data_IF_341074158573
#
_entry.id   IF_341074158573
#
_cell.length_a   1.000
_cell.length_b   1.000
_cell.length_c   1.000
_cell.angle_alpha   90.00
_cell.angle_beta   90.00
_cell.angle_gamma   90.00
#
_symmetry.space_group_name_H-M   'P 1'
#
loop_
_entity.id
_entity.type
_entity.pdbx_description
1 polymer ?
#
# COMPACT_ATOMS: atom_id res chain seq x y z
N UNK A 1 32.46 1.67 69.40
CA UNK A 1 33.37 2.32 68.52
C UNK A 1 32.69 2.12 66.81
N UNK A 2 33.37 2.52 65.83
CA UNK A 2 32.97 2.58 64.79
C UNK A 2 31.63 2.27 64.07
N UNK A 3 31.38 3.47 63.67
CA UNK A 3 30.00 4.08 63.21
C UNK A 3 30.07 3.04 61.19
N UNK A 4 28.76 2.36 61.52
CA UNK A 4 28.40 2.47 59.75
C UNK A 4 27.94 3.18 58.82
N UNK A 5 28.67 3.55 57.85
CA UNK A 5 27.82 4.05 56.80
C UNK A 5 26.65 4.15 56.66
N UNK A 6 26.27 5.19 56.40
CA UNK A 6 24.11 5.07 55.72
C UNK A 6 23.73 4.95 54.77
N UNK A 7 22.70 3.96 54.17
CA UNK A 7 22.24 4.34 53.14
C UNK A 7 21.76 6.00 52.47
N UNK A 8 21.95 6.21 51.73
CA UNK A 8 20.99 7.76 51.07
C UNK A 8 19.57 7.31 51.43
N UNK A 9 18.63 8.24 51.36
CA UNK A 9 17.33 8.02 51.65
C UNK A 9 16.45 8.15 50.16
N UNK A 10 15.28 7.55 50.04
CA UNK A 10 14.39 7.53 49.25
C UNK A 10 13.89 9.04 48.61
N UNK A 11 14.32 8.80 47.46
CA UNK A 11 13.63 10.06 46.78
C UNK A 11 12.06 9.73 46.21
N UNK A 12 11.36 9.68 47.13
CA UNK A 12 9.76 10.17 46.51
C UNK A 12 9.61 11.06 45.14
N UNK A 13 9.01 10.43 44.03
CA UNK A 13 8.26 10.58 43.61
C UNK A 13 6.85 10.34 43.21
N UNK A 14 5.62 10.80 43.28
CA UNK A 14 4.44 11.17 43.51
C UNK A 14 3.69 10.42 42.46
N UNK A 15 3.19 8.87 42.77
CA UNK A 15 2.09 8.66 41.41
C UNK A 15 1.18 9.33 41.42
N UNK A 16 0.70 9.35 39.82
CA UNK A 16 -0.78 9.52 39.55
C UNK A 16 -1.11 8.91 38.29
N UNK A 17 -1.97 8.30 38.44
CA UNK A 17 -3.03 7.41 37.84
C UNK A 17 -2.34 6.84 36.28
N UNK A 18 -2.82 5.55 35.79
CA UNK A 18 -3.06 4.91 34.64
C UNK A 18 -3.00 6.38 33.58
N UNK A 19 -2.22 6.00 32.53
CA UNK A 19 -3.24 6.72 31.32
C UNK A 19 -2.11 5.30 29.83
N UNK A 20 -2.75 4.82 29.20
CA UNK A 20 -2.52 4.25 28.23
C UNK A 20 -2.26 4.47 27.16
N UNK A 21 -0.62 4.90 27.24
CA UNK A 21 0.07 5.84 26.38
C UNK A 21 0.43 5.02 24.73
N UNK A 22 -0.30 5.62 23.63
CA UNK A 22 -0.23 5.82 22.51
C UNK A 22 1.24 5.23 21.77
N UNK A 23 1.48 4.05 21.22
CA UNK A 23 2.39 4.04 20.66
C UNK A 23 2.77 4.34 19.19
N UNK A 24 3.22 5.63 19.18
CA UNK A 24 3.69 6.84 18.27
C UNK A 24 4.72 6.24 17.15
N UNK A 25 4.65 5.03 16.48
CA UNK A 25 6.11 4.50 15.54
C UNK A 25 5.84 4.95 14.40
N UNK A 26 5.55 6.39 13.80
CA UNK A 26 5.70 6.46 12.34
C UNK A 26 6.96 6.80 11.66
N UNK A 27 7.50 5.83 10.28
CA UNK A 27 8.79 6.55 9.54
C UNK A 27 8.63 7.38 9.45
N UNK A 28 9.50 8.68 9.46
CA UNK A 28 9.57 10.11 9.47
C UNK A 28 10.30 10.43 8.51
N UNK A 29 9.49 9.90 6.95
CA UNK A 29 10.07 10.71 5.55
C UNK A 29 10.74 12.10 5.74
N UNK A 30 11.66 12.02 6.18
CA UNK A 30 12.12 13.79 6.02
C UNK A 30 12.48 14.89 5.24
N UNK A 31 12.02 14.67 4.19
CA UNK A 31 12.07 15.73 3.23
C UNK A 31 10.63 15.91 2.08
N UNK A 32 9.61 16.85 2.90
CA UNK A 32 8.72 18.14 2.38
C UNK A 32 8.86 19.27 2.80
N UNK A 33 9.92 20.21 2.37
CA UNK A 33 9.60 21.05 2.17
C UNK A 33 8.97 21.48 1.21
N UNK A 34 7.75 22.77 1.14
CA UNK A 34 6.60 23.22 0.39
C UNK A 34 6.58 23.04 -1.26
N UNK A 35 6.26 22.39 -1.76
CA UNK A 35 5.74 22.88 -3.54
C UNK A 35 4.66 24.14 -3.50
N UNK A 36 5.28 25.56 -3.75
CA UNK A 36 4.45 26.42 -3.92
C UNK A 36 3.86 26.10 -5.15
N UNK A 37 2.10 25.20 -5.32
CA UNK A 37 1.12 25.32 -6.17
C UNK A 37 0.30 26.65 -5.98
N UNK A 38 0.84 27.38 -7.32
CA UNK A 38 -0.11 28.34 -7.31
C UNK A 38 -1.42 27.66 -8.37
N UNK A 39 -2.32 28.74 -7.23
CA UNK A 39 -3.56 27.72 -7.56
C UNK A 39 -4.32 27.92 -8.71
N UNK A 40 -5.33 26.48 -8.46
CA UNK A 40 -6.58 26.40 -9.09
C UNK A 40 -7.22 25.41 -7.90
N UNK A 41 -8.57 26.01 -7.74
CA UNK A 41 -9.28 25.66 -6.31
C UNK A 41 -10.04 24.76 -6.94
N UNK A 42 -10.03 23.66 -5.77
CA UNK A 42 -10.63 22.56 -6.07
C UNK A 42 -10.41 22.06 -4.55
N UNK A 43 -11.97 21.75 -4.10
CA UNK A 43 -12.10 21.41 -2.24
C UNK A 43 -12.36 20.19 -2.26
N UNK A 44 -11.66 19.73 -1.35
CA UNK A 44 -11.84 18.55 -0.15
C UNK A 44 -10.96 17.91 0.69
N UNK A 45 -10.69 18.91 1.85
CA UNK A 45 -10.03 18.57 2.87
C UNK A 45 -11.21 17.96 3.79
N UNK A 46 -11.82 17.18 3.90
CA UNK A 46 -13.09 17.21 4.43
C UNK A 46 -13.05 15.91 5.31
N UNK A 47 -12.55 16.09 6.78
CA UNK A 47 -12.67 15.20 7.96
C UNK A 47 -13.14 16.29 8.98
N UNK A 48 -14.30 16.46 8.81
CA UNK A 48 -14.84 17.25 10.08
C UNK A 48 -15.22 16.08 10.98
N UNK A 49 -15.27 16.10 12.15
CA UNK A 49 -15.32 15.43 13.35
C UNK A 49 -15.71 16.50 14.05
N UNK A 50 -16.82 16.59 14.40
CA UNK A 50 -17.59 17.60 15.39
C UNK A 50 -18.73 16.43 15.88
N UNK A 51 -18.48 16.81 17.23
CA UNK A 51 -19.44 16.20 18.37
C UNK A 51 -20.07 17.35 19.19
N UNK A 52 -21.57 17.74 18.91
CA UNK A 52 -21.80 19.05 19.74
C UNK A 52 -22.43 18.38 21.30
N UNK A 53 -22.09 18.85 22.17
CA UNK A 53 -21.76 20.18 22.81
C UNK A 53 -21.85 20.61 23.98
N UNK A 54 -22.12 21.33 25.11
CA UNK A 54 -21.63 23.39 24.78
C UNK A 54 -21.15 24.11 26.02
N UNK A 55 -21.11 24.80 26.70
CA UNK A 55 -21.14 26.22 25.31
C UNK A 55 -18.90 26.94 25.76
N UNK A 56 -18.81 27.69 24.72
CA UNK A 56 -18.49 28.61 25.26
C UNK A 56 -16.71 28.86 25.79
N UNK A 57 -16.33 29.15 24.55
CA UNK A 57 -15.01 30.17 24.54
C UNK A 57 -14.02 30.33 23.72
N UNK A 58 -13.16 31.36 23.65
CA UNK A 58 -13.13 31.95 22.45
C UNK A 58 -11.84 31.23 20.90
N UNK A 59 -12.57 31.63 19.60
CA UNK A 59 -11.85 30.71 18.45
C UNK A 59 -10.79 31.50 18.60
N UNK A 60 -10.11 30.42 18.73
CA UNK A 60 -8.17 30.63 18.31
C UNK A 60 -7.84 30.36 16.87
N UNK A 61 -7.57 32.17 16.79
CA UNK A 61 -6.86 32.05 14.98
C UNK A 61 -6.07 31.07 15.36
N UNK A 62 -6.13 30.08 14.10
CA UNK A 62 -5.39 29.27 13.12
C UNK A 62 -3.80 29.82 12.90
N UNK A 63 -2.63 29.74 13.92
CA UNK A 63 -1.84 30.40 14.29
C UNK A 63 -0.78 30.03 12.51
N UNK A 64 -0.43 31.57 12.04
CA UNK A 64 0.74 30.75 11.26
C UNK A 64 1.60 29.34 11.00
N UNK A 65 1.90 28.47 10.24
CA UNK A 65 2.52 27.60 10.70
C UNK A 65 4.25 27.96 10.40
N UNK A 66 4.86 27.33 11.77
CA UNK A 66 5.63 28.36 11.75
C UNK A 66 6.90 28.01 11.01
N UNK A 67 8.29 28.78 10.57
CA UNK A 67 8.51 28.27 9.47
C UNK A 67 9.72 27.04 9.66
N UNK A 68 10.04 25.78 8.67
CA UNK A 68 10.71 24.75 9.23
C UNK A 68 11.91 25.12 9.25
N UNK A 69 12.31 24.76 10.19
CA UNK A 69 13.71 25.18 10.80
C UNK A 69 14.66 24.38 9.27
N UNK A 70 15.59 24.96 9.21
CA UNK A 70 16.83 23.59 8.28
C UNK A 70 17.35 22.89 9.00
N UNK A 71 16.85 21.60 8.83
CA UNK A 71 17.52 20.39 9.60
C UNK A 71 18.74 20.14 9.07
N UNK A 72 19.62 20.21 10.16
CA UNK A 72 20.95 19.91 9.66
C UNK A 72 21.57 18.25 9.06
N UNK A 73 22.55 17.74 8.28
CA UNK A 73 22.69 16.61 7.61
C UNK A 73 22.68 15.69 9.06
N UNK A 74 22.51 14.44 8.16
CA UNK A 74 22.08 13.35 9.12
C UNK A 74 23.59 12.81 8.76
N UNK A 75 23.98 12.44 9.93
CA UNK A 75 25.34 11.74 10.39
C UNK A 75 25.03 10.43 10.87
N UNK A 76 26.03 9.23 10.11
CA UNK A 76 26.07 8.00 10.87
C UNK A 76 26.99 8.12 12.04
N UNK A 77 25.65 7.19 13.47
CA UNK A 77 26.56 6.97 14.48
C UNK A 77 27.59 6.31 14.36
N UNK A 78 28.93 6.56 15.39
CA UNK A 78 29.95 5.68 15.81
C UNK A 78 29.86 4.43 16.86
N UNK A 79 28.30 4.42 16.65
CA UNK A 79 28.19 3.39 18.31
C UNK A 79 27.23 2.19 17.52
N UNK A 80 27.54 0.69 18.10
CA UNK A 80 27.42 -0.86 17.74
C UNK A 80 26.06 -0.48 18.46
N UNK A 81 25.08 -0.84 18.19
CA UNK A 81 23.39 -1.10 18.81
C UNK A 81 22.92 -2.64 18.90
N UNK A 82 22.87 -2.91 19.93
CA UNK A 82 22.02 -4.62 19.64
C UNK A 82 20.76 -4.55 19.31
N UNK A 83 20.32 -5.06 18.28
CA UNK A 83 18.93 -5.40 17.57
C UNK A 83 18.62 -6.89 18.72
N UNK A 84 17.63 -6.84 19.68
CA UNK A 84 17.52 -8.31 20.44
C UNK A 84 15.91 -9.04 19.49
N UNK A 85 14.97 -8.59 18.88
CA UNK A 85 13.95 -8.71 18.36
C UNK A 85 13.85 -8.73 16.69
N UNK A 86 13.89 -9.85 15.47
CA UNK A 86 13.61 -9.07 14.24
C UNK A 86 12.66 -9.83 14.07
N UNK A 87 11.73 -9.20 13.42
CA UNK A 87 10.91 -10.29 12.28
C UNK A 87 11.16 -11.37 11.50
N UNK A 88 10.00 -12.02 11.20
CA UNK A 88 10.10 -13.07 9.91
C UNK A 88 10.89 -12.60 8.35
N UNK A 89 10.96 -11.57 8.27
CA UNK A 89 10.87 -10.65 7.31
C UNK A 89 12.43 -9.96 7.30
N UNK A 90 13.37 -9.92 8.12
CA UNK A 90 14.15 -9.82 8.75
C UNK A 90 14.51 -8.43 9.30
N UNK A 91 13.24 -7.84 9.76
CA UNK A 91 12.73 -6.40 10.18
C UNK A 91 13.49 -5.78 11.65
N UNK A 92 14.50 -5.11 11.74
CA UNK A 92 14.76 -5.00 13.71
C UNK A 92 13.17 -4.41 13.66
N UNK A 93 13.11 -5.07 15.07
CA UNK A 93 11.91 -4.58 15.86
C UNK A 93 12.54 -4.03 17.46
N UNK A 94 13.25 -4.53 17.74
CA UNK A 94 13.38 -4.62 19.53
C UNK A 94 15.33 -3.98 19.22
N UNK A 95 15.77 -2.96 20.41
CA UNK A 95 14.87 -1.97 20.69
C UNK A 95 14.25 -0.84 20.13
N UNK A 96 12.95 -0.60 20.52
CA UNK A 96 12.06 0.66 19.69
C UNK A 96 12.90 1.30 18.99
N UNK A 97 13.16 2.12 19.96
CA UNK A 97 14.36 3.48 19.71
C UNK A 97 15.54 3.16 18.59
N UNK A 98 16.19 1.87 18.69
CA UNK A 98 17.78 1.33 17.81
C UNK A 98 16.25 0.86 15.98
N UNK A 99 15.17 0.15 16.29
CA UNK A 99 14.76 -0.14 15.10
C UNK A 99 13.99 1.51 14.69
N UNK A 100 13.44 2.46 15.81
CA UNK A 100 12.91 3.35 14.64
C UNK A 100 14.45 4.25 13.52
N UNK A 101 15.25 4.50 14.76
CA UNK A 101 16.78 4.98 13.75
C UNK A 101 17.07 4.26 12.64
N UNK A 102 17.11 2.84 12.89
CA UNK A 102 17.80 2.02 11.51
C UNK A 102 17.32 2.28 9.69
N UNK A 103 16.43 2.96 9.84
CA UNK A 103 16.56 3.06 8.21
C UNK A 103 17.32 4.49 7.93
N UNK A 104 17.28 5.28 9.17
CA UNK A 104 18.19 6.64 8.55
C UNK A 104 19.64 6.60 8.46
N UNK A 105 19.79 5.55 9.43
CA UNK A 105 21.33 5.24 9.31
C UNK A 105 21.87 3.91 8.15
N UNK A 106 20.83 3.15 7.48
CA UNK A 106 21.36 2.79 6.33
C UNK A 106 21.11 3.61 5.14
N UNK A 107 20.44 4.87 5.15
CA UNK A 107 20.85 5.82 4.33
C UNK A 107 21.58 7.21 4.02
N UNK A 108 22.16 6.47 5.53
CA UNK A 108 23.57 7.32 5.74
C UNK A 108 24.44 6.08 5.38
N UNK A 109 24.74 5.21 5.67
CA UNK A 109 25.68 4.10 4.97
C UNK A 109 25.83 4.22 3.11
N UNK A 110 24.38 4.62 2.94
CA UNK A 110 24.19 4.13 1.67
C UNK A 110 25.20 5.52 1.01
N UNK A 111 25.43 6.72 1.44
CA UNK A 111 25.59 8.15 0.80
C UNK A 111 27.24 7.98 1.33
N UNK A 112 27.61 7.31 2.29
CA UNK A 112 28.87 7.44 2.27
C UNK A 112 30.01 6.52 1.82
N UNK A 113 28.86 5.51 1.00
CA UNK A 113 29.77 4.28 0.36
C UNK A 113 29.41 3.65 -0.99
N UNK A 114 28.30 4.08 -1.34
CA UNK A 114 27.47 4.21 -2.92
C UNK A 114 28.16 5.24 -3.54
N UNK A 115 28.65 5.00 -5.19
CA UNK A 115 28.64 6.22 -6.00
C UNK A 115 27.10 6.51 -6.35
N UNK A 116 26.84 7.87 -6.30
CA UNK A 116 25.63 8.13 -6.81
C UNK A 116 25.03 8.20 -8.61
N UNK A 117 25.93 7.94 -9.09
CA UNK A 117 25.74 6.97 -10.20
C UNK A 117 25.48 5.49 -10.75
N UNK A 118 25.62 4.48 -9.50
CA UNK A 118 25.20 2.89 -9.12
C UNK A 118 23.97 3.32 -9.50
N UNK A 119 23.39 2.31 -10.38
CA UNK A 119 21.89 2.18 -11.25
C UNK A 119 21.76 0.55 -10.24
N UNK A 120 21.86 -0.68 -10.66
CA UNK A 120 21.15 -1.62 -9.76
C UNK A 120 22.70 -1.91 -8.80
N UNK A 121 22.13 -1.23 -7.65
CA UNK A 121 23.14 -1.49 -5.99
C UNK A 121 23.55 -3.24 -6.13
N UNK A 122 22.59 -4.38 -6.95
CA UNK A 122 22.34 -5.70 -6.45
C UNK A 122 23.19 -6.36 -7.42
N UNK A 123 23.68 -6.12 -8.67
CA UNK A 123 24.06 -6.80 -9.65
C UNK A 123 25.33 -7.05 -9.71
N UNK A 124 25.97 -8.11 -10.23
CA UNK A 124 27.53 -9.13 -10.10
C UNK A 124 28.62 -8.14 -10.05
N UNK A 125 28.30 -6.57 -10.90
CA UNK A 125 29.36 -5.99 -11.40
C UNK A 125 29.88 -5.21 -9.31
N UNK A 126 28.48 -4.82 -8.74
CA UNK A 126 28.41 -4.00 -7.48
C UNK A 126 28.34 -4.60 -6.49
N UNK A 127 29.17 -6.56 -6.44
CA UNK A 127 29.17 -7.32 -5.40
C UNK A 127 29.96 -6.82 -4.44
N UNK A 128 31.35 -6.09 -4.71
CA UNK A 128 32.00 -5.37 -3.85
C UNK A 128 31.74 -4.61 -3.19
N UNK A 129 30.91 -3.49 -3.26
CA UNK A 129 29.84 -2.40 -2.82
C UNK A 129 28.91 -2.97 -1.76
N UNK A 130 28.28 -4.20 -2.35
CA UNK A 130 26.99 -4.64 -1.34
C UNK A 130 28.12 -5.28 -0.46
N UNK A 131 29.44 -6.29 -0.41
CA UNK A 131 29.63 -6.21 1.01
C UNK A 131 30.57 -5.25 1.73
N UNK A 132 30.78 -3.95 1.38
CA UNK A 132 31.09 -2.84 1.90
C UNK A 132 30.12 -2.47 2.67
N UNK A 133 29.22 -2.69 2.08
CA UNK A 133 27.29 -1.84 2.66
C UNK A 133 26.78 -2.97 3.76
N UNK A 134 27.48 -4.20 3.96
CA UNK A 134 26.88 -5.09 4.84
C UNK A 134 27.84 -5.06 6.03
N UNK A 135 29.14 -4.85 5.70
CA UNK A 135 30.20 -4.86 6.61
C UNK A 135 30.15 -3.47 7.20
N UNK A 136 29.46 -2.68 6.81
CA UNK A 136 28.92 -0.98 7.23
C UNK A 136 27.77 -1.37 8.38
N UNK A 137 26.51 -1.95 7.56
CA UNK A 137 25.75 -2.76 8.42
C UNK A 137 26.11 -3.41 10.10
N UNK A 138 26.81 -4.43 9.54
CA UNK A 138 27.23 -5.21 10.87
C UNK A 138 28.51 -4.46 12.01
N UNK A 139 29.33 -3.51 11.20
CA UNK A 139 29.61 -2.71 12.35
C UNK A 139 28.82 -1.42 13.68
N UNK A 140 27.29 -1.52 12.69
CA UNK A 140 26.56 -0.44 13.42
C UNK A 140 25.54 -1.41 14.10
N UNK A 141 25.50 -2.20 13.68
CA UNK A 141 24.36 -3.43 13.99
C UNK A 141 24.98 -4.87 14.62
N UNK A 142 24.38 -5.06 15.90
CA UNK A 142 24.41 -6.40 16.23
C UNK A 142 23.15 -7.31 16.23
N UNK A 143 22.79 -7.96 15.55
CA UNK A 143 21.66 -9.33 15.28
C UNK A 143 21.27 -10.39 16.25
N UNK A 144 20.87 -10.50 16.33
CA UNK A 144 19.86 -11.71 17.60
C UNK A 144 20.33 -13.48 16.97
N UNK A 145 21.18 -13.86 17.63
CA UNK A 145 21.58 -15.48 16.74
C UNK A 145 20.27 -16.96 17.14
N UNK A 146 20.17 -17.12 16.44
CA UNK A 146 20.74 -18.00 15.37
C UNK A 146 20.68 -16.59 13.81
N UNK A 147 21.70 -16.01 13.05
CA UNK A 147 21.81 -15.28 12.50
C UNK A 147 21.03 -15.02 11.26
N UNK A 148 19.79 -14.20 11.40
CA UNK A 148 18.84 -14.46 10.15
C UNK A 148 19.48 -13.92 8.72
N UNK A 149 19.98 -14.68 8.35
CA UNK A 149 20.17 -14.15 6.20
C UNK A 149 19.09 -12.95 5.90
N UNK A 150 17.84 -12.91 6.18
CA UNK A 150 16.72 -12.17 5.65
C UNK A 150 17.21 -10.99 6.32
N UNK A 151 17.64 -10.86 7.19
CA UNK A 151 18.64 -9.21 7.77
C UNK A 151 19.16 -8.44 6.71
N UNK A 152 20.12 -9.20 6.04
CA UNK A 152 20.62 -8.50 4.91
C UNK A 152 20.23 -8.64 3.71
N UNK A 153 18.96 -9.08 3.68
CA UNK A 153 18.49 -9.02 1.82
C UNK A 153 17.34 -7.61 2.16
N UNK A 154 17.12 -7.73 3.70
CA UNK A 154 15.71 -6.58 3.26
C UNK A 154 17.18 -5.47 3.88
N UNK A 155 17.46 -5.36 4.50
CA UNK A 155 19.09 -3.64 4.31
C UNK A 155 19.46 -3.96 3.20
N UNK A 156 19.63 -4.60 2.10
CA UNK A 156 19.76 -4.23 1.04
C UNK A 156 18.82 -3.97 -0.24
N UNK A 157 17.83 -4.36 0.21
CA UNK A 157 16.36 -3.85 -0.16
C UNK A 157 16.14 -1.98 0.14
N UNK A 158 16.56 -1.80 1.37
CA UNK A 158 15.85 -0.58 1.98
C UNK A 158 17.52 0.39 1.43
N UNK A 159 18.46 -0.01 1.20
CA UNK A 159 19.70 0.44 0.78
C UNK A 159 19.23 1.03 -0.87
N UNK A 160 18.86 0.05 -1.24
CA UNK A 160 18.21 0.26 -3.02
C UNK A 160 17.51 1.06 -3.09
N UNK A 161 16.40 1.47 -2.24
CA UNK A 161 15.44 2.15 -1.62
C UNK A 161 16.25 3.92 -1.55
N UNK A 162 16.91 3.71 -0.50
CA UNK A 162 17.36 4.75 -0.27
C UNK A 162 18.38 5.51 -1.07
N UNK A 163 19.41 5.03 -2.06
CA UNK A 163 19.69 5.07 -3.21
C UNK A 163 18.76 6.04 -4.44
N UNK A 164 17.39 5.27 -4.57
CA UNK A 164 17.19 5.47 -5.31
C UNK A 164 16.33 7.48 -4.55
N UNK A 165 16.24 7.54 -3.87
CA UNK A 165 15.34 8.67 -2.86
C UNK A 165 16.12 9.17 -2.35
N UNK A 166 17.76 9.28 -2.54
CA UNK A 166 19.12 9.88 -3.05
C UNK A 166 19.52 10.67 -3.66
N UNK A 167 18.93 9.89 -4.75
CA UNK A 167 18.71 10.23 -6.93
C UNK A 167 17.87 11.01 -6.84
N UNK A 168 16.46 10.74 -6.50
CA UNK A 168 15.27 11.98 -6.79
C UNK A 168 15.31 13.19 -5.81
N UNK A 169 16.02 13.05 -4.73
CA UNK A 169 16.09 14.24 -3.54
C UNK A 169 17.28 15.53 -4.31
N UNK A 170 18.23 14.66 -5.43
CA UNK A 170 19.21 15.72 -5.80
C UNK A 170 18.98 15.87 -6.81
N UNK A 171 17.79 15.48 -7.86
CA UNK A 171 17.40 15.59 -8.77
C UNK A 171 16.51 16.62 -8.66
N UNK A 172 15.60 16.59 -7.66
CA UNK A 172 14.74 17.83 -7.74
C UNK A 172 15.28 19.12 -7.37
N UNK A 173 16.57 18.76 -6.52
CA UNK A 173 17.30 19.98 -6.13
C UNK A 173 17.70 20.85 -7.32
N UNK A 174 18.39 20.14 -8.60
CA UNK A 174 18.63 20.38 -9.35
C UNK A 174 18.04 21.01 -10.01
N UNK A 175 16.77 20.08 -10.70
CA UNK A 175 15.47 21.21 -11.65
C UNK A 175 15.10 22.46 -10.74
N UNK A 176 15.06 22.48 -9.47
CA UNK A 176 14.63 23.61 -8.86
C UNK A 176 16.00 24.79 -8.55
N UNK A 177 17.18 24.46 -9.39
CA UNK A 177 18.04 25.58 -9.26
C UNK A 177 18.98 26.10 -8.20
N UNK A 178 18.96 24.45 -7.36
CA UNK A 178 19.68 25.34 -5.82
C UNK A 178 21.07 25.04 -6.11
N UNK A 179 21.35 26.04 -5.60
CA UNK A 179 23.04 26.05 -5.62
C UNK A 179 24.44 24.64 -5.62
N UNK A 180 25.35 24.75 -6.18
CA UNK A 180 25.83 23.85 -5.32
C UNK A 180 26.53 23.77 -4.13
N UNK A 181 26.54 24.89 -3.76
CA UNK A 181 27.36 25.44 -2.12
C UNK A 181 26.00 24.86 -1.21
N UNK A 182 24.95 24.88 -1.52
CA UNK A 182 23.67 24.51 -0.81
C UNK A 182 23.09 23.34 -1.13
N UNK A 183 23.70 22.44 -2.12
CA UNK A 183 23.12 21.12 -2.37
C UNK A 183 24.24 20.49 -1.40
N UNK A 184 25.41 21.01 -1.58
CA UNK A 184 27.11 19.98 -0.93
C UNK A 184 26.85 20.19 0.65
N UNK A 185 26.93 21.57 1.09
CA UNK A 185 26.28 21.69 2.53
C UNK A 185 25.45 20.96 3.23
N UNK A 186 23.79 20.29 2.59
CA UNK A 186 23.33 19.17 3.12
C UNK A 186 23.66 17.65 2.58
N UNK A 187 24.97 17.23 2.21
CA UNK A 187 25.02 16.27 1.53
C UNK A 187 26.81 15.79 1.61
N UNK A 188 27.46 16.14 2.25
CA UNK A 188 28.97 16.40 2.58
C UNK A 188 29.55 14.97 1.78
N UNK A 189 28.69 14.35 1.65
CA UNK A 189 29.52 12.82 0.66
C UNK A 189 29.31 13.13 -0.59
N UNK A 190 29.02 14.10 -0.69
CA UNK A 190 28.49 13.61 -2.42
C UNK A 190 30.07 15.05 -3.35
N UNK A 191 30.96 14.61 -3.88
CA UNK A 191 31.76 15.31 -4.41
C UNK A 191 31.10 16.09 -5.66
N UNK A 192 31.87 16.94 -6.15
CA UNK A 192 31.54 17.90 -7.06
C UNK A 192 31.44 16.94 -8.63
N UNK A 193 32.78 16.31 -8.36
CA UNK A 193 33.01 15.28 -9.82
C UNK A 193 31.49 14.32 -9.93
N UNK A 194 30.73 13.47 -8.87
CA UNK A 194 29.64 13.13 -8.70
C UNK A 194 28.14 14.02 -8.99
N UNK A 195 28.31 14.61 -8.78
CA UNK A 195 27.08 15.91 -8.62
C UNK A 195 27.33 16.05 -10.65
N UNK A 196 28.44 16.65 -11.14
CA UNK A 196 27.86 17.11 -12.52
C UNK A 196 28.21 15.81 -13.36
N UNK A 197 28.70 14.58 -13.36
CA UNK A 197 28.24 13.53 -13.60
C UNK A 197 26.96 12.91 -13.66
N UNK A 198 26.38 13.00 -12.67
CA UNK A 198 24.64 12.89 -12.18
C UNK A 198 23.83 13.94 -13.01
N UNK A 199 24.37 15.38 -12.96
CA UNK A 199 23.83 16.05 -14.10
C UNK A 199 23.97 15.74 -15.35
N UNK A 200 24.92 15.29 -16.18
CA UNK A 200 25.25 14.81 -17.00
C UNK A 200 24.40 13.96 -17.80
N UNK A 201 24.45 12.49 -16.45
CA UNK A 201 23.40 11.66 -16.48
C UNK A 201 22.18 11.88 -16.68
N UNK A 202 21.56 12.57 -15.99
CA UNK A 202 20.07 12.93 -15.62
C UNK A 202 19.73 13.19 -17.78
N UNK A 203 20.67 14.30 -18.05
CA UNK A 203 20.47 14.72 -19.66
C UNK A 203 20.31 13.97 -20.48
N UNK A 204 20.61 12.65 -20.44
CA UNK A 204 20.78 11.50 -21.17
C UNK A 204 19.16 10.61 -21.54
N UNK A 205 19.06 10.69 -23.42
CA UNK A 205 18.29 10.26 -24.14
C UNK A 205 17.29 8.95 -22.80
N UNK A 206 18.26 7.92 -22.68
CA UNK A 206 17.93 6.79 -21.24
C UNK A 206 17.17 7.38 -20.90
N UNK A 207 17.61 8.66 -19.84
CA UNK A 207 16.89 8.74 -18.70
C UNK A 207 15.76 9.49 -18.79
N UNK A 208 16.17 10.39 -19.82
CA UNK A 208 14.29 11.21 -20.40
C UNK A 208 13.19 9.82 -20.80
N UNK A 209 13.71 9.27 -21.78
CA UNK A 209 12.53 7.92 -22.14
C UNK A 209 11.96 7.57 -20.85
N UNK A 210 12.94 7.14 -20.21
CA UNK A 210 12.46 6.34 -19.22
C UNK A 210 11.93 7.23 -17.74
N UNK A 211 12.07 8.47 -17.93
CA UNK A 211 11.06 9.31 -16.54
C UNK A 211 9.98 9.19 -17.43
N UNK A 212 9.27 9.86 -19.21
CA UNK A 212 8.23 9.39 -19.77
C UNK A 212 7.88 8.08 -19.59
N UNK A 213 8.36 7.13 -20.07
CA UNK A 213 7.64 5.94 -19.57
C UNK A 213 6.98 5.56 -18.16
N UNK A 214 7.89 5.56 -17.36
CA UNK A 214 7.16 6.29 -15.68
C UNK A 214 6.18 7.15 -15.65
N UNK A 215 5.74 8.14 -16.01
CA UNK A 215 4.85 9.07 -15.99
C UNK A 215 3.81 8.05 -16.61
N UNK A 216 3.83 7.72 -18.11
CA UNK A 216 2.62 6.61 -18.51
C UNK A 216 2.43 5.90 -17.73
N UNK A 217 3.16 4.92 -17.20
CA UNK A 217 2.79 3.76 -16.21
C UNK A 217 1.88 4.02 -15.13
N UNK A 218 2.24 5.67 -14.33
CA UNK A 218 1.65 5.81 -12.98
C UNK A 218 0.19 6.49 -13.47
N UNK A 219 0.42 6.97 -15.17
CA UNK A 219 -1.17 7.49 -15.75
C UNK A 219 -2.15 6.09 -15.55
N UNK A 220 -1.62 5.00 -16.07
CA UNK A 220 -2.71 3.82 -16.23
C UNK A 220 -3.04 3.29 -14.67
N UNK A 221 -2.20 3.45 -13.82
CA UNK A 221 -2.86 3.54 -12.46
C UNK A 221 -4.34 3.74 -12.05
N UNK A 222 -4.75 2.57 -11.28
CA UNK A 222 -6.38 3.06 -11.04
C UNK A 222 -6.52 3.60 -9.89
N UNK A 223 -6.67 5.09 -9.91
CA UNK A 223 -6.79 5.87 -8.87
C UNK A 223 -5.69 6.21 -7.70
N UNK A 224 -5.74 7.34 -7.24
CA UNK A 224 -4.50 7.49 -5.97
C UNK A 224 -5.36 7.59 -4.74
N UNK A 225 -4.25 7.13 -3.66
CA UNK A 225 -4.41 6.63 -2.55
C UNK A 225 -4.07 7.31 -1.57
N UNK A 226 -4.47 7.62 -0.60
CA UNK A 226 -3.69 8.75 0.26
C UNK A 226 -3.35 7.94 1.87
N UNK A 227 -2.47 6.82 1.86
CA UNK A 227 -2.06 5.99 2.62
C UNK A 227 -1.08 6.44 3.88
N UNK A 228 -0.30 7.76 3.19
CA UNK A 228 1.12 8.06 3.95
C UNK A 228 1.91 7.16 3.92
N UNK A 229 3.46 7.19 4.21
CA UNK A 229 4.55 6.42 4.59
C UNK A 229 4.53 4.87 5.20
N UNK A 230 2.98 4.60 6.21
CA UNK A 230 2.49 3.75 7.10
C UNK A 230 1.80 2.96 6.05
N UNK A 231 1.83 3.21 4.64
CA UNK A 231 0.68 1.96 3.55
C UNK A 231 -0.42 1.81 4.43
N UNK A 232 -1.04 0.61 3.98
CA UNK A 232 -2.09 0.08 4.44
C UNK A 232 -2.60 0.41 6.37
N UNK A 233 -1.10 -0.43 6.38
CA UNK A 233 -0.71 -0.74 8.09
C UNK A 233 -1.28 0.61 8.99
N UNK A 234 -0.80 1.84 8.49
CA UNK A 234 -1.11 2.84 8.49
C UNK A 234 -2.57 3.59 8.92
N UNK A 235 -2.85 3.12 8.03
CA UNK A 235 -4.53 2.99 7.33
C UNK A 235 -5.72 1.93 8.27
N UNK A 236 -4.80 1.31 8.69
CA UNK A 236 -5.77 0.33 9.64
C UNK A 236 -6.25 0.97 10.90
N UNK A 237 -6.13 1.31 11.97
CA UNK A 237 -6.64 2.15 12.95
C UNK A 237 -8.03 3.03 12.45
N UNK A 238 -7.72 3.83 10.83
CA UNK A 238 -8.75 4.60 10.47
C UNK A 238 -9.75 4.09 10.03
N UNK A 239 -9.33 2.52 9.12
CA UNK A 239 -10.18 1.68 8.84
C UNK A 239 -11.31 0.92 9.59
N UNK A 240 -10.53 0.54 10.87
CA UNK A 240 -10.99 0.03 11.96
C UNK A 240 -12.01 0.79 12.84
N UNK A 241 -12.07 2.47 12.80
CA UNK A 241 -13.11 3.26 13.62
C UNK A 241 -14.27 3.51 12.42
N UNK A 242 -14.08 3.36 11.05
CA UNK A 242 -14.79 3.62 10.13
C UNK A 242 -15.83 2.29 9.85
N UNK A 243 -15.46 0.93 10.20
CA UNK A 243 -15.94 0.08 10.27
C UNK A 243 -16.82 -0.34 11.45
N UNK A 244 -16.21 0.26 12.94
CA UNK A 244 -16.86 0.27 14.17
C UNK A 244 -18.44 1.28 14.22
N UNK A 245 -18.07 2.26 12.77
CA UNK A 245 -19.39 3.31 12.76
C UNK A 245 -20.24 2.65 12.03
N UNK A 246 -19.82 1.93 10.71
CA UNK A 246 -20.86 1.23 9.94
C UNK A 246 -21.32 0.21 10.83
N UNK A 247 -20.84 -0.93 11.82
CA UNK A 247 -21.68 -1.52 12.75
C UNK A 247 -22.62 -0.77 13.80
N UNK A 248 -22.06 -0.27 14.35
CA UNK A 248 -23.06 0.86 15.37
C UNK A 248 -24.21 1.75 14.28
N UNK A 249 -24.27 2.10 12.77
CA UNK A 249 -25.12 2.36 12.24
C UNK A 249 -25.67 1.17 11.29
N UNK A 250 -25.42 -0.14 11.90
CA UNK A 250 -26.13 -1.52 11.71
C UNK A 250 -26.21 -1.69 10.01
N UNK A 251 -24.91 -1.36 9.48
CA UNK A 251 -24.93 -1.65 8.42
C UNK A 251 -23.27 -2.40 8.05
N UNK A 252 -23.26 -3.49 7.29
CA UNK A 252 -22.49 -4.01 6.82
C UNK A 252 -21.21 -3.61 5.88
N UNK A 253 -20.23 -4.11 6.00
CA UNK A 253 -18.59 -3.33 5.47
C UNK A 253 -18.81 -3.52 4.12
N UNK A 254 -19.43 -2.82 2.96
CA UNK A 254 -19.50 -3.52 1.60
C UNK A 254 -18.32 -4.49 0.92
N UNK A 255 -17.13 -4.18 1.40
CA UNK A 255 -15.47 -4.79 0.88
C UNK A 255 -15.47 -5.93 1.50
N UNK A 256 -15.93 -6.97 2.67
CA UNK A 256 -16.22 -7.46 3.55
C UNK A 256 -16.17 -9.17 2.38
N UNK A 257 -17.04 -8.66 1.64
CA UNK A 257 -17.18 -10.19 0.49
C UNK A 257 -15.88 -10.09 -0.33
N UNK A 258 -15.20 -9.40 -0.75
CA UNK A 258 -13.72 -9.31 -0.88
C UNK A 258 -12.64 -10.25 -0.41
N UNK A 259 -12.42 -11.33 -0.70
CA UNK A 259 -12.00 -12.48 0.25
C UNK A 259 -10.28 -12.14 0.14
N UNK A 260 -9.75 -11.54 -0.93
CA UNK A 260 -8.65 -11.33 -1.12
C UNK A 260 -8.13 -9.19 -0.55
N UNK A 261 -7.51 -10.04 0.48
CA UNK A 261 -6.79 -8.61 1.30
C UNK A 261 -6.23 -7.01 0.52
N UNK A 262 -5.30 -7.98 -0.58
CA UNK A 262 -4.62 -6.98 -1.64
C UNK A 262 -5.69 -6.28 -2.25
N UNK A 263 -6.48 -7.04 -3.08
CA UNK A 263 -7.74 -6.26 -3.73
C UNK A 263 -8.38 -5.21 -2.05
N UNK A 264 -8.86 -6.07 -1.51
CA UNK A 264 -9.79 -5.14 -0.30
C UNK A 264 -9.34 -3.84 0.24
N UNK A 265 -8.10 -4.08 0.34
CA UNK A 265 -7.06 -2.78 0.91
C UNK A 265 -7.05 -2.22 -0.17
N UNK A 266 -6.82 -2.56 -1.13
CA UNK A 266 -6.56 -1.70 -2.83
C UNK A 266 -7.70 -0.71 -3.08
N UNK A 267 -8.99 -1.39 -2.52
CA UNK A 267 -10.73 -0.55 -3.02
C UNK A 267 -10.61 0.54 -1.67
N UNK A 268 -10.53 -0.03 -0.73
CA UNK A 268 -10.82 0.61 0.65
C UNK A 268 -9.90 1.94 1.21
N UNK A 269 -8.86 2.07 0.43
CA UNK A 269 -7.45 2.84 0.30
C UNK A 269 -8.15 4.29 -0.28
N UNK A 270 -8.87 3.80 -1.21
CA UNK A 270 -9.40 5.26 -2.27
C UNK A 270 -10.53 5.61 -2.02
N UNK A 271 -11.10 5.04 -0.45
CA UNK A 271 -12.43 5.33 -0.36
C UNK A 271 -12.50 6.09 0.93
N UNK A 272 -13.44 6.95 1.75
CA UNK A 272 -13.51 7.45 2.81
C UNK A 272 -15.38 7.11 3.24
N UNK A 273 -15.19 7.85 4.19
CA UNK A 273 -16.16 7.49 5.30
C UNK A 273 -17.11 8.78 5.14
N UNK A 274 -18.28 9.23 4.96
CA UNK A 274 -18.79 10.48 5.27
C UNK A 274 -19.70 9.99 6.49
N UNK A 275 -19.19 10.58 7.36
CA UNK A 275 -19.72 10.44 8.65
C UNK A 275 -21.50 11.01 8.93
N UNK A 276 -21.79 12.10 8.02
CA UNK A 276 -23.12 12.36 7.98
C UNK A 276 -23.83 11.80 7.53
N UNK A 277 -23.30 10.76 6.34
CA UNK A 277 -24.45 10.12 5.85
C UNK A 277 -24.14 8.34 5.80
N UNK A 278 -23.03 8.38 6.70
CA UNK A 278 -22.58 6.68 6.66
C UNK A 278 -22.62 6.38 5.44
N UNK A 279 -21.74 6.82 4.62
CA UNK A 279 -21.43 6.18 3.23
C UNK A 279 -20.52 6.48 2.73
N UNK A 280 -19.90 5.40 2.07
CA UNK A 280 -18.60 5.53 1.88
C UNK A 280 -18.10 6.00 0.66
N UNK A 281 -17.59 7.43 0.17
CA UNK A 281 -17.32 7.75 -1.03
C UNK A 281 -16.39 7.91 -1.84
N UNK A 282 -15.80 7.48 -2.78
CA UNK A 282 -14.56 7.48 -3.88
C UNK A 282 -14.74 8.66 -4.85
N UNK A 283 -13.97 9.53 -5.14
CA UNK A 283 -13.65 10.50 -5.80
C UNK A 283 -13.31 9.78 -7.52
N UNK A 284 -12.97 8.63 -7.24
CA UNK A 284 -12.19 7.78 -8.53
C UNK A 284 -13.59 6.68 -9.48
N UNK A 285 -14.38 7.36 -10.21
CA UNK A 285 -14.95 5.94 -10.84
C UNK A 285 -14.03 5.29 -11.37
N UNK A 286 -12.91 5.20 -12.19
CA UNK A 286 -12.41 3.86 -12.27
C UNK A 286 -11.99 2.70 -10.66
N UNK A 287 -12.29 3.08 -9.92
CA UNK A 287 -12.18 2.70 -8.63
C UNK A 287 -13.09 1.22 -8.57
N UNK A 288 -14.37 2.52 -8.23
CA UNK A 288 -16.22 1.88 -8.50
C UNK A 288 -16.42 1.01 -9.65
N UNK A 289 -15.80 1.32 -10.67
CA UNK A 289 -15.51 0.34 -11.74
C UNK A 289 -15.01 -1.19 -11.00
N UNK A 290 -13.68 -0.87 -11.04
CA UNK A 290 -13.16 -2.34 -10.79
C UNK A 290 -13.61 -2.70 -9.17
N UNK A 291 -14.05 -2.09 -7.70
CA UNK A 291 -14.91 -2.85 -7.19
C UNK A 291 -16.01 -3.48 -7.79
N UNK A 292 -16.94 -3.54 -8.55
CA UNK A 292 -18.40 -3.65 -9.58
C UNK A 292 -17.45 -4.79 -9.84
N UNK A 293 -16.19 -4.91 -10.33
CA UNK A 293 -16.08 -5.82 -11.05
C UNK A 293 -15.45 -6.99 -9.81
N UNK A 294 -14.76 -6.46 -8.89
CA UNK A 294 -14.54 -7.70 -7.97
C UNK A 294 -15.94 -8.37 -7.01
N UNK A 295 -16.45 -7.57 -7.53
CA UNK A 295 -18.12 -7.99 -6.65
C UNK A 295 -19.30 -8.55 -7.41
N UNK A 296 -18.56 -8.82 -8.65
CA UNK A 296 -19.52 -9.65 -10.06
C UNK A 296 -19.87 -11.31 -10.00
N UNK A 297 -20.71 -11.58 -9.90
CA UNK A 297 -20.48 -13.26 -9.41
C UNK A 297 -20.97 -13.39 -11.54
N UNK A 298 -20.31 -14.31 -11.92
CA UNK A 298 -20.59 -14.86 -13.10
C UNK A 298 -21.38 -15.91 -13.77
N UNK A 299 -22.91 -16.41 -13.95
CA UNK A 299 -23.14 -17.09 -14.58
C UNK A 299 -22.86 -17.63 -16.02
N UNK A 300 -22.80 -18.92 -16.30
CA UNK A 300 -22.55 -19.50 -17.53
C UNK A 300 -23.38 -20.47 -17.72
N UNK A 301 -24.45 -19.81 -18.35
CA UNK A 301 -25.31 -20.46 -19.26
C UNK A 301 -25.43 -21.93 -20.36
N UNK A 302 -24.56 -21.32 -21.15
CA UNK A 302 -23.75 -22.10 -22.22
C UNK A 302 -22.57 -22.14 -22.32
N UNK A 303 -21.69 -23.11 -22.15
CA UNK A 303 -20.16 -23.21 -22.14
C UNK A 303 -19.81 -24.77 -21.87
N UNK A 304 -18.00 -24.73 -21.33
CA UNK A 304 -17.49 -26.34 -21.03
C UNK A 304 -18.73 -26.67 -19.61
N UNK A 305 -18.69 -25.66 -18.77
CA UNK A 305 -19.42 -26.38 -17.75
C UNK A 305 -20.11 -24.80 -17.28
N UNK A 306 -21.61 -25.31 -17.45
CA UNK A 306 -22.50 -24.30 -17.00
C UNK A 306 -22.65 -24.34 -15.51
N UNK A 307 -22.81 -22.85 -14.80
CA UNK A 307 -22.42 -22.86 -13.42
C UNK A 307 -22.46 -21.17 -13.16
N UNK A 308 -22.14 -20.98 -11.63
CA UNK A 308 -22.15 -19.82 -10.83
C UNK A 308 -20.88 -20.08 -10.91
N UNK A 309 -20.44 -18.68 -11.17
CA UNK A 309 -18.61 -18.53 -10.84
C UNK A 309 -18.63 -17.34 -9.74
N UNK A 310 -17.26 -16.86 -9.53
CA UNK A 310 -17.67 -15.87 -8.50
C UNK A 310 -16.08 -15.42 -8.67
N UNK A 311 -15.25 -15.83 -9.68
CA UNK A 311 -14.29 -15.03 -10.32
C UNK A 311 -14.47 -15.18 -11.85
N UNK A 312 -14.14 -14.27 -12.52
CA UNK A 312 -13.87 -14.21 -13.51
C UNK A 312 -13.01 -14.91 -14.50
N UNK A 313 -11.91 -15.23 -14.15
CA UNK A 313 -11.12 -15.83 -14.66
C UNK A 313 -11.38 -17.52 -14.66
N UNK A 314 -12.42 -17.98 -13.77
CA UNK A 314 -12.98 -19.58 -13.28
C UNK A 314 -13.88 -19.42 -14.91
N UNK A 315 -15.09 -18.37 -15.35
CA UNK A 315 -16.11 -18.05 -15.91
C UNK A 315 -15.29 -18.07 -17.41
N UNK A 316 -14.17 -16.95 -17.67
CA UNK A 316 -13.65 -17.45 -18.86
C UNK A 316 -13.05 -18.55 -19.59
N UNK A 317 -12.55 -19.59 -18.65
CA UNK A 317 -11.99 -20.76 -19.22
C UNK A 317 -13.45 -21.13 -19.29
N UNK A 318 -14.61 -21.47 -19.09
CA UNK A 318 -15.78 -22.51 -19.36
C UNK A 318 -16.44 -21.57 -20.88
N UNK A 319 -16.16 -20.22 -21.15
CA UNK A 319 -17.04 -19.66 -22.29
C UNK A 319 -15.84 -19.42 -23.50
N UNK A 320 -14.31 -18.67 -23.15
CA UNK A 320 -13.27 -18.39 -23.97
C UNK A 320 -13.32 -19.47 -25.13
N UNK A 321 -13.67 -19.25 -26.53
CA UNK A 321 -13.07 -20.17 -28.04
C UNK A 321 -14.26 -20.88 -27.25
N UNK A 322 -15.13 -20.58 -26.66
CA UNK A 322 -16.25 -21.98 -26.91
C UNK A 322 -17.74 -21.24 -27.89
N UNK A 323 -17.91 -21.77 -28.97
CA UNK A 323 -18.86 -22.00 -29.69
C UNK A 323 -20.16 -21.66 -28.76
N UNK A 324 -21.30 -21.05 -29.72
CA UNK A 324 -22.54 -20.64 -28.61
C UNK A 324 -22.35 -20.60 -27.45
N UNK A 325 -21.28 -20.35 -26.84
CA UNK A 325 -21.16 -20.06 -25.18
C UNK A 325 -22.09 -18.43 -25.24
N UNK A 326 -23.18 -18.53 -23.73
CA UNK A 326 -23.52 -17.26 -23.43
C UNK A 326 -23.33 -17.41 -21.49
N UNK A 327 -22.88 -16.06 -21.18
CA UNK A 327 -22.82 -15.61 -19.81
C UNK A 327 -23.23 -14.59 -19.48
N UNK A 328 -23.39 -13.98 -18.53
CA UNK A 328 -23.76 -12.84 -17.61
C UNK A 328 -23.19 -12.66 -16.34
N UNK A 329 -22.49 -11.26 -16.16
CA UNK A 329 -22.15 -10.80 -14.74
C UNK A 329 -23.20 -10.33 -13.99
N UNK A 330 -23.47 -10.61 -12.78
CA UNK A 330 -24.37 -10.10 -11.64
C UNK A 330 -24.01 -9.52 -10.44
N UNK A 331 -24.59 -8.94 -9.72
CA UNK A 331 -24.16 -8.04 -8.42
C UNK A 331 -24.15 -8.49 -7.32
N UNK A 332 -25.05 -10.18 -7.35
CA UNK A 332 -25.06 -10.45 -6.26
C UNK A 332 -25.41 -12.46 -6.14
N UNK A 333 -24.29 -13.03 -5.52
CA UNK A 333 -25.00 -14.36 -5.31
C UNK A 333 -26.43 -15.11 -5.57
N UNK A 334 -27.16 -14.38 -4.88
CA UNK A 334 -28.57 -14.77 -5.02
C UNK A 334 -29.07 -14.31 -6.28
N UNK A 335 -29.06 -13.54 -7.34
CA UNK A 335 -29.74 -12.82 -8.12
C UNK A 335 -28.86 -14.03 -9.03
N UNK A 336 -27.52 -14.09 -9.31
CA UNK A 336 -27.28 -15.27 -9.96
C UNK A 336 -27.18 -16.58 -10.26
N UNK A 337 -27.70 -16.56 -8.91
CA UNK A 337 -28.46 -18.45 -8.43
C UNK A 337 -28.96 -18.71 -9.18
N UNK A 338 -30.28 -17.54 -8.80
CA UNK A 338 -32.03 -17.15 -8.58
C UNK A 338 -31.85 -17.75 -11.05
N UNK A 339 -31.32 -16.63 -11.54
CA UNK A 339 -31.15 -16.72 -12.94
C UNK A 339 -31.03 -17.80 -13.46
N UNK A 340 -29.46 -18.64 -13.34
CA UNK A 340 -28.99 -19.63 -13.07
C UNK A 340 -30.20 -20.89 -13.05
N UNK A 341 -30.61 -21.11 -12.18
CA UNK A 341 -32.30 -22.07 -11.88
C UNK A 341 -33.31 -21.61 -12.67
N UNK A 342 -33.32 -20.54 -12.76
CA UNK A 342 -34.44 -20.42 -13.99
C UNK A 342 -34.08 -20.51 -15.29
N UNK A 343 -33.15 -20.80 -15.60
CA UNK A 343 -32.60 -20.95 -17.00
C UNK A 343 -32.68 -22.67 -17.12
N UNK A 344 -31.80 -23.00 -15.74
CA UNK A 344 -32.06 -24.95 -15.86
C UNK A 344 -33.21 -25.05 -15.91
N UNK A 345 -34.16 -24.79 -15.73
CA UNK A 345 -35.70 -25.17 -15.47
C UNK A 345 -36.30 -24.87 -16.60
N UNK A 346 -35.88 -23.84 -17.59
CA UNK A 346 -36.57 -23.52 -19.20
C UNK A 346 -35.51 -24.46 -19.75
N UNK A 347 -34.40 -24.59 -19.63
CA UNK A 347 -33.72 -26.06 -20.47
C UNK A 347 -34.17 -27.41 -20.27
N UNK A 348 -34.64 -27.78 -19.55
CA UNK A 348 -35.34 -28.79 -18.59
C UNK A 348 -36.44 -28.96 -19.47
N UNK A 349 -37.43 -28.18 -19.57
CA UNK A 349 -38.81 -27.90 -20.05
C UNK A 349 -38.44 -28.13 -20.83
N UNK A 350 -37.60 -27.39 -22.01
CA UNK A 350 -38.11 -27.60 -23.45
C UNK A 350 -37.52 -28.92 -23.70
N UNK A 351 -36.49 -29.45 -22.87
CA UNK A 351 -36.00 -31.38 -23.40
C UNK A 351 -37.65 -31.94 -23.20
N UNK A 352 -37.82 -31.88 -21.99
CA UNK A 352 -38.70 -32.91 -21.71
C UNK A 352 -39.97 -32.33 -23.09
N UNK A 353 -40.44 -31.39 -23.41
CA UNK A 353 -41.18 -30.99 -24.84
C UNK A 353 -40.65 -31.99 -26.07
N UNK A 354 -39.57 -31.49 -26.32
CA UNK A 354 -39.11 -32.14 -27.30
C UNK A 354 -39.06 -33.78 -27.58
N UNK A 355 -38.62 -34.10 -26.45
CA UNK A 355 -39.00 -35.82 -25.95
C UNK A 355 -40.00 -36.45 -26.21
N UNK A 356 -40.95 -35.86 -25.50
CA UNK A 356 -42.83 -36.05 -25.65
C UNK A 356 -43.42 -35.92 -27.16
N UNK A 357 -42.47 -35.07 -28.00
CA UNK A 357 -42.78 -34.65 -29.26
C UNK A 357 -42.03 -35.44 -30.65
N UNK A 358 -40.85 -35.87 -29.98
CA UNK A 358 -40.24 -37.11 -30.55
C UNK A 358 -40.82 -38.42 -30.45
N UNK A 359 -41.52 -38.64 -29.17
CA UNK A 359 -41.96 -39.92 -28.82
C UNK A 359 -43.53 -40.35 -29.58
N UNK A 360 -44.15 -39.04 -29.43
CA UNK A 360 -45.81 -38.60 -30.01
C UNK A 360 -45.24 -38.48 -31.66
N UNK A 361 -44.43 -38.76 -32.27
CA UNK A 361 -44.07 -38.78 -33.81
C UNK A 361 -44.08 -40.09 -33.78
N UNK A 362 -43.23 -40.84 -33.62
CA UNK A 362 -42.55 -42.21 -33.33
C UNK A 362 -43.81 -43.32 -33.01
N UNK A 363 -44.51 -42.96 -31.86
CA UNK A 363 -45.58 -43.81 -32.04
C UNK A 363 -46.65 -43.81 -33.45
N UNK A 364 -47.09 -42.09 -33.53
CA UNK A 364 -48.21 -42.26 -34.88
C UNK A 364 -47.69 -42.81 -36.00
N UNK A 365 -46.05 -42.81 -36.11
CA UNK A 365 -45.29 -43.59 -37.34
C UNK A 365 -45.64 -45.28 -37.13
N UNK A 366 -45.83 -45.61 -35.91
CA UNK A 366 -45.85 -46.86 -35.83
C UNK A 366 -47.46 -47.50 -36.14
N UNK A 367 -48.06 -46.73 -35.38
CA UNK A 367 -49.52 -46.78 -35.72
C UNK A 367 -49.52 -46.95 -37.36
N UNK A 368 -49.18 -46.02 -37.77
CA UNK A 368 -49.41 -45.95 -39.33
C UNK A 368 -49.01 -47.04 -39.88
N UNK A 369 -47.83 -47.34 -39.75
CA UNK A 369 -47.26 -49.02 -40.24
C UNK A 369 -48.24 -50.26 -39.98
N UNK A 370 -48.88 -50.39 -38.85
CA UNK A 370 -49.78 -51.66 -38.19
C UNK A 370 -51.04 -51.30 -39.13
N UNK A 371 -51.62 -50.11 -39.44
CA UNK A 371 -52.88 -50.00 -39.78
C UNK A 371 -53.17 -50.03 -41.71
N UNK A 372 -52.16 -50.15 -42.69
CA UNK A 372 -51.40 -50.08 -43.45
C UNK A 372 -50.63 -51.17 -43.96
#
# INVERSE_FOLDING_TARGET
MRKRAGNPPPRKRSGTAADTGDDDDTWDDAAQTGEETTGEENAANRTEGDSGGNPQEGKKKRTARRPRRDRRPQVLANVTDAVTVVSESGLPMEPSWVAKGYGMQLGCIVRETVPILTQDLRSKENEAIVQSLLQKLHQRYTFPEPFNKKVDSLALTKMSTALSSWKNRLKRKIEAGESWERISSRDPSLSLEDFNAFKSYLESDAVKKWTAWGKKMRDLNLGTHHCGSGGYRGKQPTWDKEDAEMVRLGKENPWHKIQDEQARNFVRSRYYLDWKTGQFITDHEVVRDFEKYLMTYYVVFEGRVPGVYEEWEECKKQVHKFSGNCYKGYPTRHEAVAKWRAHQAKKSKMKTFLVLSLLLTIVAAVLYFILV
#
